data_IF_913777974835
#
_entry.id   IF_913777974835
#
_cell.length_a   1.000
_cell.length_b   1.000
_cell.length_c   1.000
_cell.angle_alpha   90.00
_cell.angle_beta   90.00
_cell.angle_gamma   90.00
#
_symmetry.space_group_name_H-M   'P 1'
#
loop_
_entity.id
_entity.type
_entity.pdbx_description
1 polymer ?
#
# COMPACT_ATOMS: atom_id res chain seq x y z
N UNK A 1 23.19 10.90 -1.15
CA UNK A 1 21.72 11.16 -0.84
C UNK A 1 20.99 12.50 -0.66
N UNK A 2 21.58 13.93 0.11
CA UNK A 2 21.06 15.00 0.58
C UNK A 2 21.57 16.40 -1.02
N UNK A 3 21.96 15.19 -2.01
CA UNK A 3 22.06 16.65 -3.28
C UNK A 3 21.19 16.42 -4.33
N UNK A 4 20.21 15.32 -3.97
CA UNK A 4 18.86 15.14 -5.13
C UNK A 4 17.75 16.09 -4.56
N UNK A 5 17.91 16.73 -3.02
CA UNK A 5 16.58 17.07 -2.30
C UNK A 5 16.30 15.49 -2.10
N UNK A 6 14.93 15.96 -0.72
CA UNK A 6 14.59 14.80 -0.07
C UNK A 6 13.55 14.58 -1.15
N UNK A 7 12.84 13.89 -0.88
CA UNK A 7 11.87 12.83 -2.09
C UNK A 7 10.20 13.51 -1.33
N UNK A 8 9.95 14.56 -2.02
CA UNK A 8 8.55 15.40 -1.77
C UNK A 8 7.36 14.39 -1.70
N UNK A 9 6.17 15.26 -0.89
CA UNK A 9 4.82 14.50 -1.37
C UNK A 9 4.85 13.60 -2.83
N UNK A 10 4.86 13.98 -3.42
CA UNK A 10 4.97 13.95 -5.39
C UNK A 10 5.24 11.80 -5.12
N UNK A 11 5.99 11.59 -4.32
CA UNK A 11 6.50 10.20 -3.88
C UNK A 11 4.93 9.08 -3.67
N UNK A 12 3.89 10.11 -2.72
CA UNK A 12 2.68 9.30 -2.49
C UNK A 12 1.64 8.89 -3.46
N UNK A 13 1.80 9.24 -5.01
CA UNK A 13 1.30 8.92 -6.03
C UNK A 13 1.71 7.57 -6.38
N UNK A 14 2.72 7.66 -6.45
CA UNK A 14 3.51 6.38 -6.52
C UNK A 14 3.23 5.01 -6.02
N UNK A 15 3.38 5.42 -4.72
CA UNK A 15 2.78 4.16 -4.13
C UNK A 15 1.34 3.87 -3.83
N UNK A 16 0.39 5.08 -3.83
CA UNK A 16 -1.08 4.59 -4.15
C UNK A 16 -1.36 3.80 -5.29
N UNK A 17 -0.62 4.51 -6.90
CA UNK A 17 -1.04 3.27 -7.75
C UNK A 17 -0.20 2.29 -7.81
N UNK A 18 0.51 2.23 -6.97
CA UNK A 18 1.35 0.80 -6.81
C UNK A 18 0.24 0.03 -6.03
N UNK A 19 -0.01 0.19 -5.34
CA UNK A 19 -1.03 -0.91 -4.75
C UNK A 19 -2.33 -0.57 -4.88
N UNK A 20 -2.57 -0.13 -5.76
CA UNK A 20 -3.88 -0.26 -6.88
C UNK A 20 -3.90 -1.09 -8.04
N UNK A 21 -2.66 -1.00 -8.40
CA UNK A 21 -2.54 -2.07 -9.72
C UNK A 21 -2.13 -3.30 -9.56
N UNK A 22 -1.30 -3.42 -8.24
CA UNK A 22 -1.22 -4.58 -8.06
C UNK A 22 -2.23 -5.49 -7.46
N UNK A 23 -3.43 -5.14 -6.73
CA UNK A 23 -4.95 -6.18 -6.41
C UNK A 23 -4.97 -5.87 -7.16
N UNK A 24 -5.35 -5.09 -8.17
CA UNK A 24 -5.88 -5.22 -9.46
C UNK A 24 -5.33 -6.32 -10.64
N UNK A 25 -4.33 -6.18 -11.02
CA UNK A 25 -3.30 -7.75 -11.09
C UNK A 25 -3.28 -8.78 -11.23
N UNK A 26 -3.42 -9.05 -9.29
CA UNK A 26 -3.84 -10.22 -8.74
C UNK A 26 -5.11 -10.74 -8.90
N UNK A 27 -6.48 -9.47 -8.38
CA UNK A 27 -7.97 -10.02 -8.90
C UNK A 27 -8.02 -10.52 -10.21
N UNK A 28 -7.25 -10.01 -11.32
CA UNK A 28 -7.63 -10.73 -12.26
C UNK A 28 -6.79 -11.70 -12.68
N UNK A 29 -5.60 -12.41 -12.53
CA UNK A 29 -4.94 -13.04 -12.20
C UNK A 29 -5.99 -14.49 -11.33
N UNK A 30 -6.56 -14.29 -10.29
CA UNK A 30 -7.34 -15.17 -10.04
C UNK A 30 -8.51 -15.44 -10.13
N UNK A 31 -9.63 -14.65 -10.77
CA UNK A 31 -10.24 -14.48 -12.03
C UNK A 31 -10.39 -15.25 -12.99
N UNK A 32 -8.93 -15.05 -13.92
CA UNK A 32 -8.56 -16.25 -14.98
C UNK A 32 -8.19 -17.54 -14.12
N UNK A 33 -8.06 -17.79 -13.22
CA UNK A 33 -8.27 -19.26 -13.06
C UNK A 33 -9.04 -19.84 -12.44
N UNK A 34 -10.23 -19.11 -12.28
CA UNK A 34 -11.77 -19.54 -11.76
C UNK A 34 -11.67 -20.34 -10.62
N UNK A 35 -12.20 -21.58 -10.57
CA UNK A 35 -12.09 -22.68 -9.38
C UNK A 35 -10.90 -23.04 -8.97
N UNK A 36 -9.96 -22.78 -9.91
CA UNK A 36 -8.77 -23.77 -9.48
C UNK A 36 -7.86 -22.55 -8.65
N UNK A 37 -8.26 -21.30 -8.82
CA UNK A 37 -7.89 -20.16 -8.14
C UNK A 37 -7.87 -20.60 -5.98
N UNK A 38 -9.21 -21.55 -5.93
CA UNK A 38 -9.50 -21.83 -4.75
C UNK A 38 -8.67 -23.26 -4.01
N UNK A 39 -7.79 -23.51 -4.84
CA UNK A 39 -7.25 -25.36 -4.75
C UNK A 39 -5.72 -25.18 -4.89
N UNK A 40 -5.65 -26.20 -4.35
CA UNK A 40 -3.93 -26.45 -4.88
C UNK A 40 -2.69 -25.71 -3.71
N UNK A 41 -3.23 -24.42 -2.66
CA UNK A 41 -2.70 -23.66 -2.34
C UNK A 41 -2.05 -23.68 -0.62
N UNK A 42 -1.19 -24.48 -0.04
CA UNK A 42 -0.45 -24.27 1.42
C UNK A 42 -0.43 -22.89 1.48
N UNK A 43 -0.73 -23.36 3.29
CA UNK A 43 0.21 -22.15 3.91
C UNK A 43 1.66 -22.12 4.13
N UNK A 44 2.90 -22.87 4.02
CA UNK A 44 3.57 -23.33 4.09
C UNK A 44 4.49 -22.09 4.16
N UNK A 45 4.71 -21.52 5.41
CA UNK A 45 5.69 -20.56 5.25
C UNK A 45 7.45 -20.07 4.64
N UNK A 46 7.27 -20.40 3.60
CA UNK A 46 8.67 -20.12 2.27
C UNK A 46 9.44 -19.06 2.41
N UNK A 47 10.67 -18.63 2.69
CA UNK A 47 11.70 -17.59 2.81
C UNK A 47 11.54 -17.03 1.09
N UNK A 48 11.36 -16.34 0.96
CA UNK A 48 11.14 -15.54 -0.82
C UNK A 48 12.86 -15.83 -1.09
N UNK A 49 12.88 -16.34 -2.09
CA UNK A 49 14.32 -16.56 -2.93
C UNK A 49 14.79 -15.32 -4.01
N UNK A 50 13.17 -13.99 -3.96
CA UNK A 50 13.22 -13.46 -5.44
C UNK A 50 13.03 -12.22 -4.28
N UNK A 51 13.60 -11.24 -4.17
CA UNK A 51 13.28 -9.87 -4.25
C UNK A 51 12.21 -8.86 -5.12
N UNK A 52 11.51 -10.01 -5.21
CA UNK A 52 9.87 -9.45 -6.37
C UNK A 52 8.94 -8.92 -5.40
N UNK A 53 8.80 -7.62 -5.76
CA UNK A 53 7.59 -6.87 -5.68
C UNK A 53 6.21 -7.49 -6.77
N UNK A 54 7.11 -8.23 -7.61
CA UNK A 54 6.06 -9.45 -8.28
C UNK A 54 6.40 -10.52 -8.33
N UNK A 55 5.38 -11.44 -8.18
CA UNK A 55 5.28 -13.03 -8.00
C UNK A 55 6.12 -13.99 -8.67
N UNK A 56 6.78 -14.94 -8.74
CA UNK A 56 7.03 -16.06 -9.90
C UNK A 56 5.80 -16.37 -10.37
N UNK A 57 6.04 -16.90 -11.39
CA UNK A 57 4.54 -17.60 -12.72
C UNK A 57 4.07 -18.83 -11.39
N UNK A 58 2.77 -18.41 -11.00
CA UNK A 58 2.24 -19.63 -11.20
C UNK A 58 1.87 -19.54 -9.47
N UNK A 59 2.10 -17.87 -9.13
CA UNK A 59 2.24 -17.43 -7.31
C UNK A 59 0.88 -16.64 -7.56
N UNK A 60 -0.16 -16.41 -8.29
CA UNK A 60 -1.29 -15.50 -8.23
C UNK A 60 -1.76 -15.92 -7.20
N UNK A 61 -2.01 -16.85 -6.64
CA UNK A 61 -2.63 -17.16 -5.32
C UNK A 61 -2.14 -16.31 -3.95
N UNK A 62 -0.62 -16.91 -4.29
CA UNK A 62 0.32 -16.02 -2.83
C UNK A 62 -0.11 -14.42 -3.15
N UNK A 63 -0.08 -14.27 -3.70
CA UNK A 63 0.10 -12.85 -4.85
C UNK A 63 -0.75 -11.75 -4.60
N UNK A 64 -2.04 -12.21 -4.52
CA UNK A 64 -3.83 -11.83 -4.53
C UNK A 64 -3.69 -11.62 -2.75
N UNK A 65 -3.27 -12.61 -1.76
CA UNK A 65 -3.48 -12.79 -0.54
C UNK A 65 -2.30 -11.26 -0.09
N UNK A 66 -0.77 -11.33 -0.61
CA UNK A 66 0.00 -10.02 -0.42
C UNK A 66 -0.01 -9.08 -0.97
N UNK A 67 -1.01 -8.70 -1.99
CA UNK A 67 -1.17 -7.42 -2.70
C UNK A 67 -2.25 -6.43 -1.67
N UNK A 68 -3.07 -6.77 -0.94
CA UNK A 68 -3.66 -6.59 -0.09
C UNK A 68 -2.60 -5.75 1.08
N UNK A 69 -1.68 -6.17 1.32
CA UNK A 69 -1.30 -5.80 2.18
C UNK A 69 -0.26 -4.42 1.62
N UNK A 70 -0.52 -4.06 0.79
CA UNK A 70 0.61 -2.89 -0.08
C UNK A 70 -0.40 -1.67 0.31
N UNK A 71 -1.70 -1.93 0.04
CA UNK A 71 -2.89 -1.02 0.57
C UNK A 71 -2.68 -0.70 2.05
N UNK A 72 -1.74 -0.93 3.10
CA UNK A 72 -1.60 -0.69 4.64
C UNK A 72 -0.24 -0.36 4.48
N UNK A 73 0.93 -0.72 4.25
CA UNK A 73 2.55 -0.75 4.65
C UNK A 73 3.13 0.24 3.87
N UNK A 74 3.86 1.13 4.67
CA UNK A 74 4.74 2.17 3.88
C UNK A 74 3.98 3.14 3.97
N UNK A 75 1.88 3.64 4.94
CA UNK A 75 1.08 4.49 5.06
C UNK A 75 -0.18 4.04 4.15
N UNK A 76 -1.38 3.99 4.71
CA UNK A 76 -2.39 3.48 4.25
C UNK A 76 -3.03 4.12 3.08
N UNK A 77 -3.43 3.40 1.89
CA UNK A 77 -4.03 4.46 0.71
C UNK A 77 -4.72 5.52 0.93
N UNK A 78 -5.40 5.44 2.50
CA UNK A 78 -5.90 6.98 2.69
C UNK A 78 -5.26 8.09 3.55
N UNK A 79 -4.01 7.06 4.14
CA UNK A 79 -3.00 8.67 4.57
C UNK A 79 -2.53 8.93 3.25
N UNK A 80 -2.00 7.92 2.08
CA UNK A 80 -1.56 8.71 0.67
C UNK A 80 -2.16 9.51 0.46
N UNK A 81 -3.67 9.38 0.24
CA UNK A 81 -4.74 10.27 -0.52
C UNK A 81 -5.21 11.65 0.03
N UNK A 82 -4.76 11.27 1.80
CA UNK A 82 -4.57 12.94 2.12
C UNK A 82 -3.19 13.25 2.34
N UNK A 83 -1.81 12.85 1.83
CA UNK A 83 -0.81 14.00 1.65
C UNK A 83 -1.32 14.03 0.23
N UNK A 84 -1.67 13.82 -0.94
CA UNK A 84 -1.72 13.99 -2.02
C UNK A 84 -2.63 15.31 -2.00
N UNK A 85 -4.00 15.15 -1.55
CA UNK A 85 -5.01 16.38 -1.16
C UNK A 85 -4.16 17.50 -0.43
N UNK A 86 -3.78 17.56 0.45
CA UNK A 86 -3.39 18.52 1.53
C UNK A 86 -1.90 18.81 0.73
N UNK A 87 -0.71 17.98 0.23
CA UNK A 87 0.32 18.75 0.07
C UNK A 87 0.72 18.69 -1.50
N UNK A 88 0.29 18.13 -2.14
CA UNK A 88 0.47 17.79 -3.63
C UNK A 88 -0.71 19.06 -4.21
N UNK A 89 -2.16 19.13 -3.94
CA UNK A 89 -3.21 19.45 -4.21
C UNK A 89 -3.68 20.92 -3.50
N UNK A 90 -3.38 20.87 -2.09
CA UNK A 90 -3.35 22.08 -1.34
C UNK A 90 -4.86 22.10 -0.80
N UNK A 91 -5.27 20.88 -0.95
CA UNK A 91 -7.16 21.11 -0.56
C UNK A 91 -6.69 21.42 1.42
N UNK A 92 -7.99 21.43 2.06
CA UNK A 92 -7.76 21.74 3.32
C UNK A 92 -7.41 20.47 3.87
N UNK A 93 -7.28 19.97 5.20
CA UNK A 93 -6.64 18.62 5.77
C UNK A 93 -7.78 18.33 6.41
N UNK A 94 -7.66 16.88 6.94
CA UNK A 94 -8.78 16.18 7.43
C UNK A 94 -9.01 17.13 9.04
N UNK A 95 -10.02 17.20 9.54
CA UNK A 95 -10.26 17.64 10.69
C UNK A 95 -9.19 16.74 11.75
N UNK A 96 -8.63 17.77 12.53
CA UNK A 96 -7.73 17.29 13.78
C UNK A 96 -7.88 17.78 14.78
N UNK A 97 -8.18 17.67 15.76
CA UNK A 97 -8.06 18.23 17.30
C UNK A 97 -7.07 18.39 17.93
N UNK A 98 -6.15 17.91 17.69
CA UNK A 98 -4.76 17.78 18.22
C UNK A 98 -3.68 18.36 17.51
N UNK A 99 -4.08 19.49 16.13
CA UNK A 99 -2.71 19.36 15.43
C UNK A 99 -2.21 20.69 15.77
N UNK A 100 -2.40 21.21 16.37
CA UNK A 100 -2.15 22.23 16.60
C UNK A 100 -1.55 22.50 18.57
N UNK A 101 -1.71 21.21 19.07
CA UNK A 101 -1.40 21.25 20.15
C UNK A 101 0.30 20.49 20.84
N UNK A 102 0.69 21.07 21.23
CA UNK A 102 1.93 20.33 21.89
C UNK A 102 1.66 18.45 22.37
N UNK A 103 2.55 17.25 22.11
CA UNK A 103 1.99 16.36 22.23
C UNK A 103 1.64 16.60 24.05
N UNK A 104 2.35 17.09 25.29
CA UNK A 104 1.47 16.67 26.59
C UNK A 104 0.12 17.32 26.79
N UNK A 105 -0.42 18.12 25.63
CA UNK A 105 -1.13 19.19 26.13
C UNK A 105 -2.64 18.25 25.25
N UNK A 106 -2.25 17.15 24.25
CA UNK A 106 -3.36 15.87 23.51
C UNK A 106 -3.80 15.74 24.75
N UNK A 107 -5.52 15.56 24.87
CA UNK A 107 -6.62 15.24 25.89
C UNK A 107 -6.31 13.04 25.58
N UNK A 108 -5.99 12.77 27.19
CA UNK A 108 -6.04 11.58 27.05
C UNK A 108 -7.17 10.62 27.57
N UNK A 109 -7.31 9.14 26.97
CA UNK A 109 -8.64 9.06 27.83
C UNK A 109 -8.43 7.77 28.94
#
# INVERSE_FOLDING_TARGET
NRKAGNPGPEGSIAKLKFALVNMDIYEFCVDLLGANALAGYDFEMRRSENLGLVGAPGSSRKMFLRSRANSIEGGTSEIQRNIIGERVLGLPGEPRTDKDLPWKDVPRS
#
